data_IF_319006868414
#
_entry.id   IF_319006868414
#
_cell.length_a   1.000
_cell.length_b   1.000
_cell.length_c   1.000
_cell.angle_alpha   90.00
_cell.angle_beta   90.00
_cell.angle_gamma   90.00
#
_symmetry.space_group_name_H-M   'P 1'
#
loop_
_entity.id
_entity.type
_entity.pdbx_description
1 polymer ?
#
# COMPACT_ATOMS: atom_id res chain seq x y z
N UNK A 1 29.60 0.86 0.51
CA UNK A 1 29.49 2.14 -0.08
C UNK A 1 28.42 2.75 -0.22
N UNK A 2 28.10 3.42 0.55
CA UNK A 2 26.36 3.99 0.97
C UNK A 2 26.86 5.52 -0.25
N UNK A 3 25.44 5.95 -0.62
CA UNK A 3 25.62 7.62 -1.04
C UNK A 3 24.77 8.48 0.01
N UNK A 4 25.55 9.20 0.66
CA UNK A 4 24.98 10.23 1.41
C UNK A 4 24.49 11.58 0.82
N UNK A 5 23.54 12.22 1.24
CA UNK A 5 22.75 13.71 0.90
C UNK A 5 23.51 14.31 1.96
N UNK A 6 24.03 15.91 1.09
CA UNK A 6 24.76 16.94 1.91
C UNK A 6 23.66 17.88 1.68
N UNK A 7 23.23 19.08 2.33
CA UNK A 7 22.84 20.54 2.15
C UNK A 7 23.71 21.54 2.04
N UNK A 8 23.49 22.53 1.34
CA UNK A 8 24.26 23.85 1.41
C UNK A 8 23.14 25.01 2.04
N UNK A 9 24.07 24.87 3.17
CA UNK A 9 23.30 26.14 4.29
C UNK A 9 22.81 26.87 3.58
N UNK A 10 23.24 27.33 2.40
CA UNK A 10 23.21 28.82 2.78
C UNK A 10 22.09 28.85 0.53
N UNK A 11 22.56 27.83 -0.22
CA UNK A 11 22.26 27.81 -1.30
C UNK A 11 20.65 26.77 -1.05
N UNK A 12 20.67 25.97 -0.54
CA UNK A 12 19.70 24.81 -0.36
C UNK A 12 20.14 23.64 -1.73
N UNK A 13 21.23 23.18 -2.30
CA UNK A 13 21.52 22.74 -3.33
C UNK A 13 22.28 21.71 -2.44
N UNK A 14 21.31 20.22 -2.79
CA UNK A 14 21.46 18.61 -2.84
C UNK A 14 22.52 18.16 -3.53
N UNK A 15 23.46 17.71 -2.68
CA UNK A 15 24.88 16.44 -3.29
C UNK A 15 24.78 15.48 -2.91
N UNK A 16 24.78 14.43 -3.54
CA UNK A 16 25.10 12.93 -3.68
C UNK A 16 26.63 12.51 -3.14
N UNK A 17 27.30 11.77 -2.26
CA UNK A 17 28.19 11.61 -2.42
C UNK A 17 28.29 10.22 -1.64
N UNK A 18 29.27 9.84 -2.54
CA UNK A 18 29.42 8.10 -1.85
C UNK A 18 30.41 8.41 -1.45
N UNK A 19 30.22 7.53 0.41
CA UNK A 19 31.68 7.64 1.18
C UNK A 19 31.31 6.50 1.76
N UNK A 20 32.68 5.48 2.08
CA UNK A 20 32.95 4.57 3.31
C UNK A 20 32.18 4.47 4.66
N UNK A 21 31.64 3.67 5.06
CA UNK A 21 31.09 3.59 6.40
C UNK A 21 31.66 3.68 7.68
N UNK A 22 33.09 3.65 7.48
CA UNK A 22 34.06 4.07 8.16
C UNK A 22 34.66 5.60 8.29
N UNK A 23 34.81 6.26 6.98
CA UNK A 23 34.70 7.77 6.87
C UNK A 23 34.43 8.34 8.07
N UNK A 24 35.11 9.65 7.99
CA UNK A 24 34.03 10.44 9.14
C UNK A 24 33.08 11.52 7.75
N UNK A 25 32.07 11.43 7.98
CA UNK A 25 31.03 11.88 7.68
C UNK A 25 30.73 13.48 7.63
N UNK A 26 31.50 14.45 7.36
CA UNK A 26 32.10 15.80 6.61
C UNK A 26 32.27 15.51 5.23
N UNK A 27 31.23 16.86 4.84
CA UNK A 27 31.66 17.14 3.79
C UNK A 27 31.39 19.11 3.42
N UNK A 28 32.81 19.49 2.51
CA UNK A 28 32.97 20.75 2.71
C UNK A 28 33.01 21.11 1.05
N UNK A 29 32.92 22.00 0.49
CA UNK A 29 33.07 22.49 -0.69
C UNK A 29 33.56 23.90 -0.33
N UNK A 30 35.11 24.54 -0.97
CA UNK A 30 35.34 26.39 -1.12
C UNK A 30 35.43 26.48 0.69
N UNK A 31 35.21 25.84 1.74
CA UNK A 31 35.22 26.12 3.19
C UNK A 31 34.07 26.40 3.75
N UNK A 32 32.75 25.85 2.99
CA UNK A 32 31.45 25.94 3.12
C UNK A 32 31.19 24.73 3.90
N UNK A 33 30.69 24.36 5.06
CA UNK A 33 30.27 22.97 5.70
C UNK A 33 29.06 22.82 4.98
N UNK A 34 28.84 21.63 4.58
CA UNK A 34 27.60 21.21 4.15
C UNK A 34 26.79 19.96 5.12
N UNK A 35 25.87 20.57 5.57
CA UNK A 35 24.96 19.55 6.69
C UNK A 35 24.39 18.19 6.05
N UNK A 36 24.37 17.18 6.52
CA UNK A 36 24.19 15.78 6.32
C UNK A 36 22.22 15.51 6.34
N UNK A 37 22.13 15.64 5.50
CA UNK A 37 20.17 15.30 5.09
C UNK A 37 20.12 13.44 5.64
N UNK A 38 19.31 13.37 6.56
CA UNK A 38 18.71 12.09 6.91
C UNK A 38 17.69 11.84 6.08
N UNK A 39 17.45 11.31 5.08
CA UNK A 39 16.09 10.88 4.04
C UNK A 39 15.33 9.94 5.58
N UNK A 40 13.97 10.75 5.22
CA UNK A 40 13.01 9.19 6.13
C UNK A 40 12.89 8.40 4.80
N UNK A 41 12.99 6.92 5.00
CA UNK A 41 13.18 5.75 4.25
C UNK A 41 11.80 5.80 4.32
N UNK A 42 11.31 6.02 2.63
CA UNK A 42 10.19 5.44 2.50
C UNK A 42 10.14 3.51 2.54
N UNK A 43 9.49 3.66 3.67
CA UNK A 43 9.78 1.88 4.45
C UNK A 43 7.96 2.41 3.50
N UNK A 44 8.02 1.34 3.17
CA UNK A 44 6.05 0.86 2.68
C UNK A 44 5.95 -0.38 3.54
N UNK A 45 5.86 -0.41 4.41
CA UNK A 45 5.60 -1.36 5.28
C UNK A 45 3.91 -1.82 5.33
N UNK A 46 3.73 -2.88 5.05
CA UNK A 46 2.77 -3.59 4.84
C UNK A 46 1.60 -2.92 3.93
N UNK A 47 1.87 -2.18 2.91
CA UNK A 47 0.77 -2.02 2.02
C UNK A 47 0.12 -2.47 1.16
N UNK A 48 0.28 -3.46 1.05
CA UNK A 48 -0.13 -4.96 0.07
C UNK A 48 -0.99 -6.02 0.66
N UNK A 49 -2.22 -5.64 0.91
CA UNK A 49 -3.17 -6.89 1.71
C UNK A 49 -2.91 -7.58 0.29
N UNK A 50 -2.85 -9.69 0.65
CA UNK A 50 -3.11 -10.25 -0.28
C UNK A 50 -5.02 -9.95 0.12
N UNK A 51 -5.53 -10.20 -1.81
CA UNK A 51 -6.78 -10.08 -1.77
C UNK A 51 -7.65 -11.59 -1.14
N UNK A 52 -6.74 -12.25 -1.27
CA UNK A 52 -7.21 -13.77 -1.02
C UNK A 52 -7.16 -13.99 0.77
N UNK A 53 -6.89 -13.31 1.00
CA UNK A 53 -6.43 -13.31 2.96
C UNK A 53 -7.66 -12.71 3.36
N UNK A 54 -8.22 -13.34 4.23
CA UNK A 54 -10.03 -12.73 5.19
C UNK A 54 -9.11 -12.06 6.34
N UNK A 55 -8.05 -12.57 6.61
CA UNK A 55 -7.30 -12.21 8.02
C UNK A 55 -6.58 -11.13 8.08
N UNK A 56 -6.01 -10.94 6.95
CA UNK A 56 -4.97 -9.94 6.43
C UNK A 56 -6.01 -8.82 6.24
N UNK A 57 -7.07 -8.74 5.50
CA UNK A 57 -8.39 -7.89 5.36
C UNK A 57 -8.69 -7.54 6.84
N UNK A 58 -9.14 -8.46 7.66
CA UNK A 58 -9.72 -7.83 8.89
C UNK A 58 -8.61 -6.69 9.99
N UNK A 59 -7.22 -7.42 9.68
CA UNK A 59 -6.43 -6.54 10.50
C UNK A 59 -5.88 -4.71 9.82
N UNK A 60 -5.66 -5.33 8.11
CA UNK A 60 -4.95 -3.80 7.85
C UNK A 60 -5.95 -3.37 7.18
N UNK A 61 -7.60 -3.36 7.05
CA UNK A 61 -8.78 -2.44 6.57
C UNK A 61 -8.85 -1.76 7.84
N UNK A 62 -8.47 -0.57 7.70
CA UNK A 62 -8.65 0.67 8.62
C UNK A 62 -9.04 1.76 7.66
N UNK A 63 -10.66 2.41 8.52
CA UNK A 63 -10.83 4.06 7.78
C UNK A 63 -12.35 3.52 8.59
N UNK A 64 -13.23 4.51 7.99
CA UNK A 64 -14.74 4.42 8.05
C UNK A 64 -15.45 3.40 7.56
N UNK A 65 -16.83 3.10 7.84
CA UNK A 65 -17.42 2.35 7.02
C UNK A 65 -17.18 2.04 5.84
N UNK A 66 -17.11 3.16 4.75
CA UNK A 66 -17.11 3.42 3.60
C UNK A 66 -15.99 3.22 2.93
N UNK A 67 -14.79 3.37 3.90
CA UNK A 67 -13.55 3.12 3.05
C UNK A 67 -13.39 1.86 3.00
N UNK A 68 -13.85 0.62 4.37
CA UNK A 68 -13.80 -0.51 4.48
C UNK A 68 -14.32 -1.59 3.24
N UNK A 69 -15.40 -0.58 2.79
CA UNK A 69 -16.59 -1.34 1.77
C UNK A 69 -15.55 -0.81 0.26
N UNK A 70 -14.83 0.35 -0.08
CA UNK A 70 -14.05 0.65 -0.94
C UNK A 70 -13.02 0.15 -1.13
N UNK A 71 -12.25 -0.85 -0.24
CA UNK A 71 -11.29 -1.21 0.30
C UNK A 71 -11.66 -2.96 -0.37
N UNK A 72 -12.80 -3.62 0.04
CA UNK A 72 -13.61 -4.57 -0.30
C UNK A 72 -13.57 -4.86 -1.74
N UNK A 73 -13.99 -3.61 -2.18
CA UNK A 73 -14.36 -3.67 -3.27
C UNK A 73 -13.27 -3.87 -4.57
N UNK A 74 -12.43 -2.97 -4.18
CA UNK A 74 -10.80 -3.15 -4.62
C UNK A 74 -10.21 -4.69 -4.28
N UNK A 75 -10.33 -5.11 -3.64
CA UNK A 75 -10.08 -6.30 -3.68
C UNK A 75 -10.59 -7.71 -4.08
N UNK A 76 -11.95 -7.57 -4.36
CA UNK A 76 -12.69 -8.19 -5.33
C UNK A 76 -12.33 -8.10 -6.70
N UNK A 77 -12.11 -6.65 -7.33
CA UNK A 77 -11.54 -6.77 -8.70
C UNK A 77 -10.45 -7.08 -8.40
N UNK A 78 -9.58 -7.01 -7.74
CA UNK A 78 -8.13 -7.71 -7.88
C UNK A 78 -7.63 -9.48 -7.93
N UNK A 79 -8.77 -10.12 -7.03
CA UNK A 79 -9.35 -11.21 -7.24
C UNK A 79 -10.15 -11.92 -8.77
N UNK A 80 -11.14 -10.72 -9.29
CA UNK A 80 -11.72 -11.23 -10.65
C UNK A 80 -10.12 -10.91 -11.29
N UNK A 81 -9.80 -10.19 -11.18
CA UNK A 81 -8.31 -9.81 -12.39
C UNK A 81 -7.49 -11.22 -12.73
N UNK A 82 -6.97 -11.65 -11.15
CA UNK A 82 -6.09 -13.05 -11.22
C UNK A 82 -6.57 -14.15 -11.57
N UNK A 83 -8.33 -14.55 -11.45
CA UNK A 83 -9.15 -15.39 -11.34
C UNK A 83 -10.03 -15.64 -11.98
N UNK A 84 -10.10 -14.63 -12.81
CA UNK A 84 -11.88 -14.46 -13.65
C UNK A 84 -13.03 -14.17 -12.78
N UNK A 85 -12.88 -14.63 -11.54
CA UNK A 85 -14.35 -14.69 -10.97
C UNK A 85 -13.83 -14.09 -9.49
N UNK A 86 -14.90 -13.73 -8.63
CA UNK A 86 -14.33 -13.31 -7.49
C UNK A 86 -14.94 -14.65 -6.47
N UNK A 87 -14.52 -15.82 -5.81
CA UNK A 87 -15.20 -16.70 -5.39
C UNK A 87 -16.01 -16.23 -3.84
N UNK A 88 -15.28 -14.89 -3.10
CA UNK A 88 -15.86 -14.46 -1.93
C UNK A 88 -17.17 -14.14 -2.35
N UNK A 89 -17.11 -13.09 -3.33
CA UNK A 89 -18.56 -12.12 -3.77
C UNK A 89 -19.20 -13.36 -4.24
N UNK A 90 -19.10 -14.50 -4.95
CA UNK A 90 -19.91 -15.83 -5.14
C UNK A 90 -20.65 -16.68 -4.01
N UNK A 91 -19.68 -16.42 -2.79
CA UNK A 91 -20.58 -17.46 -1.96
C UNK A 91 -20.89 -16.57 -0.82
N UNK A 92 -20.98 -15.17 -1.00
CA UNK A 92 -21.75 -14.22 -0.08
C UNK A 92 -23.57 -14.34 -1.08
N UNK A 93 -23.61 -14.56 -2.32
CA UNK A 93 -24.80 -14.15 -3.13
C UNK A 93 -25.29 -15.56 -2.59
N UNK A 94 -24.54 -16.73 -2.62
CA UNK A 94 -25.04 -18.27 -2.42
C UNK A 94 -25.86 -17.75 -0.44
N UNK A 95 -24.95 -17.57 0.15
CA UNK A 95 -25.55 -17.59 1.27
C UNK A 95 -26.38 -16.35 1.93
N UNK A 96 -26.52 -15.12 1.42
CA UNK A 96 -28.00 -14.02 0.96
C UNK A 96 -29.13 -14.99 0.94
N UNK A 97 -29.25 -15.43 -0.73
CA UNK A 97 -29.86 -16.58 -0.90
C UNK A 97 -30.41 -17.58 -0.07
N UNK A 98 -29.50 -18.83 0.34
CA UNK A 98 -30.17 -19.37 1.65
C UNK A 98 -30.78 -18.70 2.60
N UNK A 99 -30.46 -17.98 3.46
CA UNK A 99 -30.97 -17.32 4.29
C UNK A 99 -32.35 -16.21 4.38
N UNK A 100 -32.53 -15.88 2.72
CA UNK A 100 -33.71 -15.45 2.01
C UNK A 100 -34.90 -15.81 1.55
N UNK A 101 -34.87 -17.51 1.68
CA UNK A 101 -35.56 -18.21 1.38
C UNK A 101 -35.43 -18.48 -0.33
N UNK A 102 -34.15 -18.21 -0.47
CA UNK A 102 -33.93 -18.18 -2.25
C UNK A 102 -34.07 -16.83 -3.16
N UNK A 103 -34.58 -16.07 -2.10
CA UNK A 103 -34.80 -14.38 -2.68
C UNK A 103 -32.74 -14.24 -3.38
N UNK A 104 -32.97 -13.37 -4.16
CA UNK A 104 -31.58 -13.27 -4.93
C UNK A 104 -30.87 -11.61 -5.04
N UNK A 105 -30.02 -11.88 -4.34
CA UNK A 105 -29.16 -10.20 -4.24
C UNK A 105 -29.59 -9.03 -4.87
N UNK A 106 -29.96 -7.99 -4.63
CA UNK A 106 -30.41 -7.27 -6.20
C UNK A 106 -29.00 -6.38 -6.83
N UNK A 107 -27.75 -6.47 -6.79
CA UNK A 107 -26.83 -6.95 -7.18
C UNK A 107 -25.96 -8.34 -7.54
N UNK A 108 -27.01 -9.06 -7.54
CA UNK A 108 -26.21 -10.54 -8.08
C UNK A 108 -26.36 -10.56 -9.23
N UNK A 109 -25.85 -10.81 -10.62
CA UNK A 109 -25.72 -10.45 -12.09
C UNK A 109 -26.85 -12.00 -12.35
N UNK A 110 -26.52 -13.03 -11.86
CA UNK A 110 -27.81 -13.69 -12.09
C UNK A 110 -29.20 -13.54 -11.49
N UNK A 111 -30.01 -12.43 -10.97
CA UNK A 111 -31.19 -12.15 -10.31
C UNK A 111 -31.72 -11.93 -11.84
N UNK A 112 -31.11 -11.68 -13.39
CA UNK A 112 -31.09 -10.45 -13.88
C UNK A 112 -31.21 -11.29 -15.33
N UNK A 113 -30.90 -12.33 -15.62
CA UNK A 113 -30.83 -14.08 -16.18
C UNK A 113 -31.67 -14.39 -15.83
#
# INVERSE_FOLDING_TARGET
MPEYLYENPDTGEQVSVWQSVHEEHSYEIEGVPYDRVYTVPNAAIDTRIDPNSASEFREKAKGTLGDIWDQSAIASEKRTKQQGEDPVKKQFFKDYSAKRKGAKHPKDPSKFE
#
